data_IF_630383966791
#
_entry.id   IF_630383966791
#
_cell.length_a   1.000
_cell.length_b   1.000
_cell.length_c   1.000
_cell.angle_alpha   90.00
_cell.angle_beta   90.00
_cell.angle_gamma   90.00
#
_symmetry.space_group_name_H-M   'P 1'
#
loop_
_entity.id
_entity.type
_entity.pdbx_description
1 polymer ?
#
# COMPACT_ATOMS: atom_id res chain seq x y z
N UNK A 1 0.20 40.10 82.41
CA UNK A 1 1.19 38.65 81.96
C UNK A 1 0.06 37.37 81.79
N UNK A 2 0.28 36.03 81.33
CA UNK A 2 0.45 36.44 79.64
C UNK A 2 -0.67 36.09 78.82
N UNK A 3 -0.57 35.92 77.42
CA UNK A 3 -1.29 35.64 76.32
C UNK A 3 -1.59 34.56 75.81
N UNK A 4 -2.50 33.55 75.91
CA UNK A 4 -2.65 32.50 75.06
C UNK A 4 -3.20 32.31 73.62
N UNK A 5 -2.07 32.04 72.78
CA UNK A 5 -2.17 32.33 71.01
C UNK A 5 -2.86 31.08 70.41
N UNK A 6 -4.19 31.02 70.17
CA UNK A 6 -5.15 29.87 69.16
C UNK A 6 -5.52 30.19 68.06
N UNK A 7 -5.08 31.23 67.37
CA UNK A 7 -5.69 31.18 66.03
C UNK A 7 -4.56 30.96 64.77
N UNK A 8 -4.34 29.88 64.52
CA UNK A 8 -3.45 29.03 63.26
C UNK A 8 -3.23 27.96 63.05
N UNK A 9 -3.93 27.13 63.35
CA UNK A 9 -3.96 25.92 63.26
C UNK A 9 -5.09 24.87 62.52
N UNK A 10 -5.84 26.17 62.20
CA UNK A 10 -7.34 25.81 61.42
C UNK A 10 -7.19 25.84 59.77
N UNK A 11 -6.17 26.48 59.40
CA UNK A 11 -6.41 27.09 58.28
C UNK A 11 -5.21 26.11 57.06
N UNK A 12 -4.44 25.16 57.75
CA UNK A 12 -3.23 24.23 56.97
C UNK A 12 -3.95 23.60 56.93
N UNK A 13 -4.59 22.26 57.50
CA UNK A 13 -5.15 21.15 57.47
C UNK A 13 -6.12 21.39 56.18
N UNK A 14 -6.92 22.53 55.41
CA UNK A 14 -8.09 22.74 54.61
C UNK A 14 -7.02 22.49 53.59
N UNK A 15 -5.97 22.91 53.10
CA UNK A 15 -5.10 23.01 51.90
C UNK A 15 -4.86 21.39 51.46
N UNK A 16 -4.26 20.93 53.05
CA UNK A 16 -3.56 19.22 52.45
C UNK A 16 -5.03 18.36 51.71
N UNK A 17 -5.91 18.61 52.56
CA UNK A 17 -6.99 17.62 51.91
C UNK A 17 -7.56 17.79 50.42
N UNK A 18 -7.24 18.98 49.65
CA UNK A 18 -7.49 19.36 48.50
C UNK A 18 -6.22 18.45 47.34
N UNK A 19 -5.28 18.60 47.69
CA UNK A 19 -4.36 17.64 46.67
C UNK A 19 -4.22 16.25 46.62
N UNK A 20 -4.74 15.90 47.88
CA UNK A 20 -4.78 13.70 47.41
C UNK A 20 -6.25 13.67 46.37
N UNK A 21 -7.32 14.42 46.05
CA UNK A 21 -8.29 14.01 45.10
C UNK A 21 -8.23 14.08 43.73
N UNK A 22 -6.73 15.10 43.24
CA UNK A 22 -6.57 14.46 41.62
C UNK A 22 -5.42 13.20 41.46
N UNK A 23 -5.31 12.43 42.23
CA UNK A 23 -5.36 11.20 42.07
C UNK A 23 -6.06 9.96 41.81
N UNK A 24 -7.38 10.36 41.66
CA UNK A 24 -8.47 9.77 41.21
C UNK A 24 -8.08 9.72 39.53
N UNK A 25 -7.15 9.34 39.25
CA UNK A 25 -6.95 8.57 37.83
C UNK A 25 -8.09 7.86 37.41
N UNK A 26 -8.51 7.76 36.22
CA UNK A 26 -9.65 6.31 35.29
C UNK A 26 -8.86 5.37 35.94
N UNK A 27 -9.12 4.40 37.09
CA UNK A 27 -8.87 3.19 37.57
C UNK A 27 -9.81 2.22 35.99
N UNK A 28 -8.92 1.44 35.62
CA UNK A 28 -9.94 0.82 35.18
C UNK A 28 -10.40 -0.19 35.22
N UNK A 29 -11.94 -0.77 34.98
CA UNK A 29 -12.42 -1.99 35.51
C UNK A 29 -11.71 -2.83 35.82
N UNK A 30 -11.44 -3.29 36.95
CA UNK A 30 -10.60 -4.35 37.44
C UNK A 30 -11.76 -5.41 37.60
N UNK A 31 -12.15 -5.97 36.54
CA UNK A 31 -12.65 -7.36 36.99
C UNK A 31 -12.46 -7.87 38.11
N UNK A 32 -13.31 -8.46 39.15
CA UNK A 32 -13.13 -9.45 40.13
C UNK A 32 -11.93 -10.48 39.83
N UNK A 33 -11.07 -10.56 40.80
CA UNK A 33 -9.81 -11.40 40.39
C UNK A 33 -10.52 -13.19 39.44
N UNK A 34 -10.53 -13.38 38.58
CA UNK A 34 -10.44 -14.60 37.87
C UNK A 34 -9.51 -15.75 38.63
N UNK A 35 -9.78 -16.80 38.94
CA UNK A 35 -8.92 -17.64 38.99
C UNK A 35 -8.16 -18.24 38.30
N UNK A 36 -7.09 -19.00 38.27
CA UNK A 36 -6.31 -19.50 37.36
C UNK A 36 -7.22 -19.77 35.72
N UNK A 37 -6.46 -19.18 34.81
CA UNK A 37 -6.99 -20.01 33.26
C UNK A 37 -7.34 -21.37 33.46
N UNK A 38 -6.01 -22.32 33.93
CA UNK A 38 -6.06 -23.36 33.46
C UNK A 38 -7.36 -24.11 34.64
N UNK A 39 -7.81 -23.76 35.29
CA UNK A 39 -8.44 -24.45 35.91
C UNK A 39 -9.95 -23.94 35.42
N UNK A 40 -10.43 -22.79 34.16
CA UNK A 40 -11.85 -22.94 33.77
C UNK A 40 -11.77 -24.39 32.98
N UNK A 41 -13.52 -24.42 32.72
CA UNK A 41 -13.89 -25.73 32.16
C UNK A 41 -13.61 -25.77 31.03
N UNK A 42 -13.92 -24.64 30.28
CA UNK A 42 -13.74 -24.67 29.10
C UNK A 42 -11.82 -24.75 28.49
N UNK A 43 -10.89 -24.50 29.23
CA UNK A 43 -9.52 -24.55 28.99
C UNK A 43 -9.50 -26.23 28.95
N UNK A 44 -9.84 -26.72 29.84
CA UNK A 44 -9.04 -27.90 30.47
C UNK A 44 -10.27 -28.93 29.45
N UNK A 45 -11.74 -28.42 28.85
CA UNK A 45 -12.25 -28.79 27.69
C UNK A 45 -11.22 -29.35 26.61
N UNK A 46 -10.84 -27.69 25.86
CA UNK A 46 -9.71 -27.44 25.33
C UNK A 46 -8.65 -28.27 24.78
N UNK A 47 -8.19 -28.71 26.28
CA UNK A 47 -6.65 -29.50 26.29
C UNK A 47 -7.32 -30.94 25.97
N UNK A 48 -8.22 -31.14 26.12
CA UNK A 48 -8.84 -32.54 26.14
C UNK A 48 -8.95 -32.71 24.53
N UNK A 49 -9.85 -32.07 23.94
CA UNK A 49 -10.06 -32.19 22.08
C UNK A 49 -8.63 -31.76 21.57
N UNK A 50 -7.42 -31.14 22.19
CA UNK A 50 -5.98 -31.14 21.31
C UNK A 50 -5.67 -32.77 21.32
N UNK A 51 -5.84 -32.93 22.47
CA UNK A 51 -5.41 -34.69 22.79
C UNK A 51 -5.82 -35.47 22.22
N UNK A 52 -7.35 -35.35 21.57
CA UNK A 52 -8.07 -35.92 20.27
C UNK A 52 -7.55 -35.80 18.91
N UNK A 53 -7.12 -34.62 18.75
CA UNK A 53 -7.10 -34.23 17.59
C UNK A 53 -7.81 -33.18 17.11
N UNK A 54 -9.24 -33.33 17.60
CA UNK A 54 -10.07 -32.38 17.25
C UNK A 54 -10.02 -30.56 17.41
N UNK A 55 -9.13 -30.69 16.45
CA UNK A 55 -8.30 -28.97 16.45
C UNK A 55 -9.31 -27.86 16.49
N UNK A 56 -10.53 -28.05 15.10
CA UNK A 56 -11.64 -26.65 15.58
C UNK A 56 -12.28 -26.76 16.88
N UNK A 57 -12.17 -27.45 17.07
CA UNK A 57 -13.59 -28.10 18.49
C UNK A 57 -12.63 -27.25 19.89
N UNK A 58 -11.76 -27.26 19.73
CA UNK A 58 -10.27 -27.42 21.05
C UNK A 58 -10.51 -25.87 20.44
N UNK A 59 -10.16 -24.96 19.50
CA UNK A 59 -10.05 -23.77 19.63
C UNK A 59 -11.46 -23.18 19.91
N UNK A 60 -12.75 -23.58 19.73
CA UNK A 60 -13.70 -23.08 20.01
C UNK A 60 -13.61 -23.31 21.55
N UNK A 61 -13.26 -24.02 22.44
CA UNK A 61 -12.77 -23.82 23.63
C UNK A 61 -12.33 -22.80 24.41
N UNK A 62 -11.21 -23.15 23.26
CA UNK A 62 -10.44 -21.77 24.00
C UNK A 62 -10.87 -20.16 23.84
N UNK A 63 -11.64 -20.52 22.42
CA UNK A 63 -12.20 -18.97 22.09
C UNK A 63 -13.26 -18.26 23.45
N UNK A 64 -13.71 -19.24 24.24
CA UNK A 64 -14.72 -18.94 24.93
C UNK A 64 -14.62 -18.96 26.31
N UNK A 65 -13.04 -19.36 26.74
CA UNK A 65 -12.27 -18.54 27.71
C UNK A 65 -11.84 -16.83 27.18
N UNK A 66 -11.75 -17.01 25.96
CA UNK A 66 -10.97 -15.62 25.80
C UNK A 66 -12.05 -14.83 26.06
N UNK A 67 -13.48 -14.70 25.51
CA UNK A 67 -14.69 -14.19 25.45
C UNK A 67 -15.01 -14.15 27.09
N UNK A 68 -14.96 -14.70 27.76
CA UNK A 68 -15.41 -14.85 29.10
C UNK A 68 -14.28 -13.67 29.74
N UNK A 69 -12.77 -14.21 29.43
CA UNK A 69 -11.80 -13.14 30.28
C UNK A 69 -11.11 -12.12 29.60
N UNK A 70 -11.70 -12.16 28.47
CA UNK A 70 -10.86 -11.02 27.31
C UNK A 70 -9.54 -11.12 27.14
N UNK A 71 -9.09 -10.01 27.31
CA UNK A 71 -7.60 -10.03 27.60
C UNK A 71 -6.57 -10.54 28.35
N UNK A 72 -7.39 -11.11 29.99
CA UNK A 72 -6.87 -11.77 30.64
C UNK A 72 -6.59 -13.20 30.68
N UNK A 73 -6.66 -13.95 29.18
CA UNK A 73 -6.21 -15.32 28.48
C UNK A 73 -5.23 -15.40 28.20
N UNK A 74 -4.20 -15.40 28.46
CA UNK A 74 -3.36 -14.98 27.76
C UNK A 74 -2.66 -17.17 27.46
N UNK A 75 -2.83 -18.22 28.21
CA UNK A 75 -2.80 -18.98 27.82
C UNK A 75 -3.93 -19.73 26.92
N UNK A 76 -4.69 -19.14 26.54
CA UNK A 76 -6.37 -19.67 25.69
C UNK A 76 -5.67 -18.90 24.24
N UNK A 77 -4.83 -17.86 24.89
CA UNK A 77 -4.18 -17.03 23.47
C UNK A 77 -3.14 -17.79 22.49
N UNK A 78 -2.38 -18.19 23.30
CA UNK A 78 -1.47 -19.65 22.87
C UNK A 78 -1.47 -20.75 22.55
N UNK A 79 -2.35 -21.55 22.92
CA UNK A 79 -2.86 -22.48 22.63
C UNK A 79 -3.84 -22.40 21.07
N UNK A 80 -4.97 -21.14 21.51
CA UNK A 80 -5.63 -20.97 19.98
C UNK A 80 -4.26 -20.58 18.99
N UNK A 81 -3.58 -19.73 19.05
CA UNK A 81 -2.37 -19.46 17.85
C UNK A 81 -1.74 -20.58 17.35
N UNK A 82 -1.03 -21.27 18.26
CA UNK A 82 -0.74 -23.04 17.35
C UNK A 82 -1.85 -23.58 16.82
N UNK A 83 -3.22 -23.77 17.71
CA UNK A 83 -4.18 -24.68 16.45
C UNK A 83 -4.47 -23.96 15.40
N UNK A 84 -4.39 -22.11 15.19
CA UNK A 84 -5.00 -21.81 13.53
C UNK A 84 -3.34 -21.60 12.55
N UNK A 85 -2.06 -21.51 13.52
CA UNK A 85 -0.98 -21.54 12.98
C UNK A 85 -0.77 -23.11 12.03
N UNK A 86 -0.83 -24.04 13.19
CA UNK A 86 -0.66 -25.43 13.02
C UNK A 86 -2.24 -26.46 12.08
N UNK A 87 -3.12 -26.19 12.55
CA UNK A 87 -3.87 -27.16 12.21
C UNK A 87 -4.83 -26.40 10.95
N UNK A 88 -5.25 -25.03 11.03
CA UNK A 88 -6.29 -24.38 10.73
C UNK A 88 -5.40 -23.68 9.47
N UNK A 89 -4.57 -23.73 9.16
CA UNK A 89 -3.60 -22.89 8.49
C UNK A 89 -4.25 -21.11 7.97
N UNK A 90 -4.48 -20.94 9.33
CA UNK A 90 -4.54 -19.25 9.49
C UNK A 90 -3.78 -18.66 10.13
N UNK A 91 -2.36 -17.49 9.11
CA UNK A 91 -1.36 -17.38 9.96
C UNK A 91 -1.68 -15.88 10.42
N UNK A 92 -3.35 -15.30 10.16
CA UNK A 92 -3.72 -14.19 10.69
C UNK A 92 -4.10 -13.89 11.73
N UNK A 93 -4.95 -14.78 12.62
CA UNK A 93 -5.45 -15.42 13.37
C UNK A 93 -4.35 -15.77 14.52
N UNK A 94 -3.19 -16.46 14.03
CA UNK A 94 -1.83 -16.86 14.79
C UNK A 94 -1.42 -16.01 15.39
N UNK A 95 -1.10 -14.75 14.32
CA UNK A 95 -0.16 -13.40 14.78
C UNK A 95 -1.02 -12.82 15.55
N UNK A 96 -2.74 -12.55 15.46
CA UNK A 96 -3.23 -12.25 16.32
C UNK A 96 -2.94 -13.08 17.70
N UNK A 97 -3.34 -14.11 17.99
CA UNK A 97 -3.48 -14.31 19.01
C UNK A 97 -1.66 -14.76 20.10
N UNK A 98 -0.80 -14.55 19.14
CA UNK A 98 0.61 -14.88 19.44
C UNK A 98 0.94 -13.37 20.22
N UNK A 99 0.62 -12.28 19.32
CA UNK A 99 0.89 -11.00 19.96
C UNK A 99 -0.18 -10.44 21.05
N UNK A 100 -1.28 -10.60 21.21
CA UNK A 100 -2.38 -10.97 22.59
C UNK A 100 -1.57 -11.85 23.83
N UNK A 101 -1.03 -13.25 24.09
CA UNK A 101 -0.20 -13.74 24.68
C UNK A 101 1.39 -12.22 25.00
N UNK A 102 1.93 -12.04 23.90
CA UNK A 102 3.06 -11.59 24.15
C UNK A 102 2.72 -9.92 25.02
N UNK A 103 1.77 -9.54 24.40
CA UNK A 103 1.07 -8.11 25.15
C UNK A 103 1.08 -8.44 26.81
N UNK A 104 0.33 -9.49 27.41
CA UNK A 104 -0.02 -10.28 28.51
C UNK A 104 1.68 -10.82 29.38
N UNK A 105 2.29 -11.55 28.46
CA UNK A 105 3.24 -12.50 29.22
C UNK A 105 4.60 -11.91 28.45
N UNK A 106 5.48 -10.10 28.00
CA UNK A 106 6.40 -10.43 27.47
C UNK A 106 7.57 -11.19 27.62
N UNK A 107 7.53 -11.60 28.49
CA UNK A 107 9.04 -11.99 29.35
C UNK A 107 8.91 -13.05 30.04
N UNK A 108 7.85 -14.04 29.17
CA UNK A 108 7.71 -15.55 29.68
C UNK A 108 8.32 -16.32 29.26
N UNK A 109 9.12 -17.40 29.55
CA UNK A 109 10.29 -18.63 29.05
C UNK A 109 9.62 -18.77 27.62
N UNK A 110 8.21 -18.85 27.58
CA UNK A 110 7.59 -19.07 26.15
C UNK A 110 7.38 -17.71 24.96
N UNK A 111 7.97 -16.48 25.82
CA UNK A 111 8.01 -15.33 24.62
C UNK A 111 8.70 -15.37 23.80
N UNK A 112 10.17 -16.19 23.98
CA UNK A 112 11.35 -16.31 22.64
C UNK A 112 10.44 -16.99 22.09
N UNK A 113 10.38 -17.90 22.22
CA UNK A 113 9.82 -19.22 20.89
C UNK A 113 8.00 -18.26 20.16
N UNK A 114 7.13 -17.98 21.10
CA UNK A 114 6.25 -16.96 20.36
C UNK A 114 6.30 -15.93 19.41
N UNK A 115 7.62 -15.65 19.74
CA UNK A 115 8.49 -14.14 18.85
C UNK A 115 8.87 -14.51 17.31
N UNK A 116 9.23 -16.21 17.67
CA UNK A 116 9.46 -16.89 16.63
C UNK A 116 8.28 -17.91 15.21
N UNK A 117 7.07 -18.41 16.63
CA UNK A 117 5.85 -18.73 15.79
C UNK A 117 5.36 -16.90 14.94
N UNK A 118 4.89 -15.94 15.67
CA UNK A 118 5.24 -14.78 14.86
C UNK A 118 5.54 -14.60 13.53
N UNK A 119 6.73 -14.76 13.72
CA UNK A 119 7.73 -14.37 12.47
C UNK A 119 7.26 -16.03 11.12
N UNK A 120 7.18 -16.94 12.02
CA UNK A 120 6.73 -17.98 10.90
C UNK A 120 5.32 -18.21 10.38
N UNK A 121 4.18 -17.29 11.18
CA UNK A 121 3.32 -16.90 10.92
C UNK A 121 3.17 -16.00 9.61
N UNK A 122 3.86 -15.14 9.97
CA UNK A 122 4.43 -13.68 8.76
C UNK A 122 4.84 -14.31 7.32
N UNK A 123 5.62 -15.26 7.42
CA UNK A 123 6.43 -15.80 6.36
C UNK A 123 5.36 -16.49 5.47
N UNK A 124 4.70 -17.50 6.58
CA UNK A 124 3.31 -18.30 5.91
C UNK A 124 1.90 -17.20 5.10
N UNK A 125 1.91 -16.41 5.76
CA UNK A 125 1.17 -15.60 4.80
C UNK A 125 1.80 -14.75 3.65
N UNK A 126 3.10 -14.11 4.15
CA UNK A 126 3.45 -14.00 3.00
C UNK A 126 3.61 -14.63 1.61
N UNK A 127 3.65 -15.95 1.53
CA UNK A 127 3.02 -17.04 0.66
C UNK A 127 2.01 -17.27 0.16
N UNK A 128 1.19 -16.67 1.05
CA UNK A 128 -0.68 -16.25 0.23
C UNK A 128 -0.50 -15.26 -0.75
N UNK A 129 0.52 -14.08 -0.29
CA UNK A 129 0.49 -13.59 -1.55
C UNK A 129 0.80 -13.00 -2.78
N UNK A 130 -0.39 -12.81 -3.41
CA UNK A 130 0.06 -13.33 -5.47
C UNK A 130 0.92 -12.24 -6.04
N UNK A 131 2.08 -12.09 -5.21
CA UNK A 131 3.21 -11.39 -5.39
C UNK A 131 4.54 -11.90 -4.36
N UNK A 132 4.48 -12.85 -3.76
CA UNK A 132 5.68 -13.85 -3.35
C UNK A 132 6.55 -12.85 -2.45
N UNK A 133 6.34 -11.97 -1.73
CA UNK A 133 7.30 -10.92 -1.27
C UNK A 133 8.71 -11.26 -0.96
N UNK A 134 8.84 -12.59 -0.68
CA UNK A 134 9.82 -12.96 -0.26
C UNK A 134 10.90 -13.85 -1.53
N UNK A 135 10.11 -13.97 -2.55
CA UNK A 135 10.94 -14.93 -3.27
C UNK A 135 11.38 -12.93 -4.11
N UNK A 136 10.10 -12.35 -4.50
CA UNK A 136 10.30 -10.81 -4.75
C UNK A 136 11.37 -9.83 -4.45
N UNK A 137 11.95 -11.18 -2.90
CA UNK A 137 13.43 -10.24 -2.02
C UNK A 137 14.53 -10.11 -3.07
N UNK A 138 14.96 -11.38 -3.33
CA UNK A 138 16.55 -12.00 -3.51
C UNK A 138 16.04 -10.71 -5.34
N UNK A 139 15.17 -10.99 -5.97
CA UNK A 139 14.72 -10.14 -7.27
C UNK A 139 15.28 -8.44 -7.40
N UNK A 140 14.81 -7.99 -6.20
CA UNK A 140 14.73 -6.58 -5.76
C UNK A 140 16.44 -6.31 -5.35
N UNK A 141 16.92 -7.45 -4.67
CA UNK A 141 18.20 -7.22 -4.14
C UNK A 141 19.46 -7.32 -5.33
N UNK A 142 19.05 -8.39 -6.40
CA UNK A 142 19.68 -8.14 -7.78
C UNK A 142 19.53 -6.65 -8.29
N UNK A 143 18.47 -6.65 -8.46
CA UNK A 143 17.81 -5.27 -9.58
C UNK A 143 18.48 -4.18 -8.83
N UNK A 144 18.68 -3.47 -7.29
CA UNK A 144 19.55 -2.86 -6.79
C UNK A 144 20.95 -2.98 -7.11
N UNK A 145 21.36 -3.74 -6.87
CA UNK A 145 23.00 -4.02 -7.06
C UNK A 145 22.97 -3.68 -8.39
N UNK A 146 22.32 -3.89 -9.59
CA UNK A 146 22.50 -3.90 -10.95
C UNK A 146 21.67 -1.83 -11.08
N UNK A 147 20.72 -1.48 -10.27
CA UNK A 147 21.20 0.09 -10.12
C UNK A 147 21.85 0.39 -9.78
N UNK A 148 22.70 -0.09 -8.77
CA UNK A 148 23.78 0.73 -8.07
C UNK A 148 25.34 0.76 -9.03
N UNK A 149 25.43 -0.32 -9.85
CA UNK A 149 26.56 -0.03 -10.65
C UNK A 149 26.18 0.81 -12.05
N UNK A 150 24.85 0.30 -12.31
CA UNK A 150 24.34 1.38 -13.69
C UNK A 150 24.76 2.62 -13.28
N UNK A 151 24.69 3.35 -12.29
CA UNK A 151 24.64 4.83 -11.87
C UNK A 151 26.49 4.86 -11.55
N UNK A 152 26.91 3.92 -11.03
CA UNK A 152 28.82 4.19 -11.04
C UNK A 152 29.18 4.82 -12.94
N UNK A 153 28.82 3.68 -13.86
CA UNK A 153 28.72 3.83 -15.27
C UNK A 153 28.49 5.03 -15.31
N UNK A 154 27.13 5.34 -14.89
CA UNK A 154 26.52 6.57 -15.12
C UNK A 154 27.79 7.97 -15.25
N UNK A 155 28.12 7.91 -13.90
CA UNK A 155 28.38 8.97 -13.38
C UNK A 155 30.27 8.97 -13.79
N UNK A 156 31.03 7.27 -14.10
CA UNK A 156 31.96 7.32 -14.95
C UNK A 156 31.82 7.79 -16.16
N UNK A 157 31.01 7.49 -16.93
CA UNK A 157 30.64 8.10 -18.40
C UNK A 157 30.94 9.65 -18.17
N UNK A 158 29.53 10.59 -17.33
CA UNK A 158 29.78 11.99 -17.06
C UNK A 158 31.25 12.71 -17.08
N UNK A 159 32.04 11.62 -16.43
CA UNK A 159 33.63 12.34 -15.56
C UNK A 159 34.43 12.09 -17.20
N UNK A 160 34.25 10.90 -17.67
CA UNK A 160 34.62 11.25 -18.93
C UNK A 160 34.60 11.91 -20.19
N UNK A 161 33.35 12.37 -20.07
CA UNK A 161 33.06 13.39 -21.47
C UNK A 161 33.21 14.90 -20.85
N UNK A 162 33.29 15.08 -19.62
CA UNK A 162 33.84 16.04 -18.77
C UNK A 162 35.04 16.39 -19.39
N UNK A 163 36.37 15.20 -19.07
CA UNK A 163 37.53 15.51 -19.26
C UNK A 163 37.46 15.93 -20.85
N UNK A 164 36.85 14.88 -21.58
CA UNK A 164 37.03 15.05 -23.20
C UNK A 164 36.49 16.20 -23.81
N UNK A 165 35.65 16.78 -23.16
CA UNK A 165 34.98 18.28 -23.45
C UNK A 165 35.82 19.01 -23.27
N UNK A 166 36.67 19.33 -22.13
CA UNK A 166 37.50 20.06 -21.13
C UNK A 166 38.74 19.57 -22.08
N UNK A 167 39.43 18.60 -23.00
CA UNK A 167 40.70 18.56 -23.90
C UNK A 167 40.09 19.14 -24.79
N UNK A 168 39.21 19.36 -25.20
CA UNK A 168 38.46 19.72 -26.83
C UNK A 168 38.72 21.33 -26.92
N UNK A 169 38.81 22.21 -25.31
CA UNK A 169 39.39 23.75 -25.44
C UNK A 169 40.90 23.61 -25.51
N UNK A 170 41.63 23.53 -26.46
CA UNK A 170 42.65 24.34 -26.70
C UNK A 170 42.62 25.23 -27.59
N UNK A 171 43.32 26.66 -27.24
CA UNK A 171 43.16 27.40 -28.29
C UNK A 171 44.15 27.40 -29.53
N UNK A 172 43.50 27.21 -30.41
CA UNK A 172 44.35 27.19 -32.11
C UNK A 172 44.27 29.46 -32.02
N UNK A 173 45.43 29.25 -31.90
CA UNK A 173 46.33 30.45 -31.68
C UNK A 173 46.39 30.66 -33.27
N UNK A 174 45.61 30.83 -34.26
CA UNK A 174 46.18 31.26 -35.41
C UNK A 174 45.37 32.75 -36.42
N UNK A 175 46.28 33.69 -36.30
CA UNK A 175 45.88 35.00 -36.41
C UNK A 175 45.74 35.10 -38.06
N UNK A 176 44.44 35.46 -38.41
CA UNK A 176 44.02 36.16 -39.76
C UNK A 176 43.41 37.33 -39.30
N UNK A 177 44.50 38.55 -39.89
CA UNK A 177 43.39 39.38 -39.62
C UNK A 177 43.24 40.10 -41.17
N UNK A 178 42.08 40.85 -41.10
CA UNK A 178 41.56 41.61 -42.17
C UNK A 178 40.48 42.24 -41.47
N UNK A 179 39.67 43.40 -41.98
CA UNK A 179 39.96 44.78 -41.31
C UNK A 179 38.83 45.59 -41.37
N UNK A 180 38.16 46.50 -40.02
CA UNK A 180 37.47 47.36 -39.66
C UNK A 180 36.54 48.01 -41.14
N UNK A 181 35.19 47.71 -40.83
CA UNK A 181 33.92 48.70 -41.80
C UNK A 181 32.38 48.86 -41.36
N UNK A 182 32.92 50.13 -40.37
CA UNK A 182 30.95 50.42 -40.23
C UNK A 182 30.43 49.48 -38.95
N UNK A 183 29.18 49.72 -38.36
CA UNK A 183 29.00 51.24 -38.30
C UNK A 183 27.21 51.02 -38.31
N UNK A 184 26.15 51.07 -37.00
CA UNK A 184 25.41 51.65 -36.39
C UNK A 184 24.48 50.18 -37.48
N UNK A 185 22.77 50.35 -36.11
CA UNK A 185 23.17 51.17 -35.15
C UNK A 185 21.50 50.07 -34.37
N UNK A 186 21.15 51.09 -33.48
CA UNK A 186 19.99 49.71 -32.36
C UNK A 186 18.40 49.85 -33.54
N UNK A 187 17.97 48.56 -32.82
CA UNK A 187 16.46 48.53 -33.08
C UNK A 187 16.20 47.55 -32.09
N UNK A 188 15.10 48.03 -31.28
CA UNK A 188 14.20 46.93 -30.86
C UNK A 188 12.71 47.54 -31.27
N UNK A 189 12.29 45.87 -31.60
CA UNK A 189 10.64 45.76 -31.19
C UNK A 189 9.73 44.74 -31.57
N UNK A 190 8.52 44.62 -31.50
CA UNK A 190 8.66 43.07 -31.01
C UNK A 190 6.98 43.23 -32.00
N UNK A 191 6.40 42.64 -33.13
CA UNK A 191 5.53 42.15 -33.79
C UNK A 191 4.07 42.63 -33.82
N UNK A 192 3.19 43.19 -35.11
CA UNK A 192 2.16 42.52 -34.52
C UNK A 192 1.71 41.46 -36.19
N UNK A 193 0.28 40.87 -35.64
CA UNK A 193 0.29 39.75 -36.84
C UNK A 193 -1.06 41.03 -37.63
N UNK A 194 -1.50 40.46 -39.27
CA UNK A 194 -2.51 40.35 -39.66
C UNK A 194 -2.78 39.86 -40.82
N UNK A 195 -4.15 38.99 -40.94
CA UNK A 195 -4.83 38.29 -42.17
C UNK A 195 -3.87 39.17 -43.86
N UNK A 196 -4.52 37.61 -44.97
CA UNK A 196 -4.90 37.46 -45.68
C UNK A 196 -5.01 36.60 -46.14
N UNK A 197 -6.45 35.96 -47.14
CA UNK A 197 -7.23 34.74 -47.51
C UNK A 197 -7.40 34.50 -48.61
N UNK A 198 -8.55 33.76 -48.69
CA UNK A 198 -9.09 33.14 -49.82
C UNK A 198 -8.67 31.74 -50.53
N UNK A 199 -8.60 29.99 -50.56
CA UNK A 199 -9.75 29.81 -51.03
C UNK A 199 -10.11 29.68 -52.21
N UNK A 200 -10.21 28.12 -52.98
CA UNK A 200 -11.36 27.96 -54.18
C UNK A 200 -10.85 26.15 -53.66
N UNK A 201 -12.21 25.82 -53.53
CA UNK A 201 -12.43 24.09 -53.83
C UNK A 201 -13.57 24.44 -55.11
N UNK A 202 -13.49 22.88 -55.92
CA UNK A 202 -14.84 22.64 -56.70
C UNK A 202 -15.18 21.07 -56.22
N UNK A 203 -16.08 20.66 -55.58
CA UNK A 203 -17.01 19.85 -55.44
C UNK A 203 -17.68 19.85 -57.13
N UNK A 204 -18.33 18.66 -57.34
CA UNK A 204 -18.43 17.12 -57.20
C UNK A 204 -19.17 16.19 -58.17
N UNK A 205 -19.22 14.95 -58.01
CA UNK A 205 -20.04 14.29 -58.71
C UNK A 205 -19.90 13.79 -60.31
N UNK A 206 -20.57 13.13 -61.24
CA UNK A 206 -21.16 11.72 -60.00
C UNK A 206 -20.80 10.09 -61.60
N UNK A 207 -20.67 9.41 -62.12
CA UNK A 207 -22.11 8.43 -61.15
C UNK A 207 -21.42 6.97 -61.14
N UNK A 208 -22.45 6.10 -61.11
CA UNK A 208 -22.25 4.31 -61.33
C UNK A 208 -23.13 3.86 -61.74
N UNK A 209 -23.15 2.81 -62.34
CA UNK A 209 -23.34 1.31 -62.40
C UNK A 209 -22.62 0.07 -61.88
N UNK A 210 -23.08 -1.34 -61.47
CA UNK A 210 -21.83 -1.96 -60.82
C UNK A 210 -21.67 -3.06 -62.05
N UNK A 211 -20.79 -3.99 -62.20
CA UNK A 211 -20.81 -5.40 -61.99
C UNK A 211 -20.30 -5.83 -61.05
N UNK A 212 -20.32 -7.50 -60.72
CA UNK A 212 -19.68 -8.57 -59.89
C UNK A 212 -18.77 -8.89 -60.36
N UNK A 213 -17.51 -9.37 -59.02
CA UNK A 213 -17.75 -10.42 -58.07
C UNK A 213 -16.70 -10.90 -57.19
N UNK A 214 -16.87 -10.97 -55.99
CA UNK A 214 -16.43 -12.24 -55.01
C UNK A 214 -15.24 -11.20 -54.43
N UNK A 215 -15.35 -11.17 -53.46
CA UNK A 215 -14.17 -11.70 -52.27
C UNK A 215 -15.17 -11.64 -50.86
N UNK A 216 -14.12 -12.11 -49.57
CA UNK A 216 -15.00 -13.02 -48.56
C UNK A 216 -15.77 -11.36 -47.79
N UNK A 217 -16.16 -11.78 -46.77
CA UNK A 217 -16.63 -10.37 -45.51
C UNK A 217 -16.14 -10.13 -44.85
N UNK A 218 -15.36 -8.64 -45.42
CA UNK A 218 -14.80 -7.66 -44.84
C UNK A 218 -16.08 -7.35 -43.38
N UNK A 219 -15.82 -7.27 -42.70
CA UNK A 219 -16.68 -6.52 -41.08
C UNK A 219 -16.90 -5.07 -41.90
N UNK A 220 -17.34 -3.98 -41.51
CA UNK A 220 -17.26 -2.82 -41.33
C UNK A 220 -16.13 -2.31 -40.83
N UNK A 221 -15.25 -1.49 -41.04
CA UNK A 221 -14.90 -0.64 -40.47
C UNK A 221 -15.61 0.38 -39.74
N UNK A 222 -15.95 0.34 -38.42
CA UNK A 222 -16.36 1.71 -37.78
C UNK A 222 -15.88 3.04 -38.22
N UNK A 223 -16.49 3.87 -38.71
CA UNK A 223 -15.64 5.40 -38.84
C UNK A 223 -15.18 5.87 -37.17
N UNK A 224 -14.12 6.44 -37.01
CA UNK A 224 -13.67 6.97 -35.61
C UNK A 224 -14.85 7.47 -34.75
N UNK A 225 -15.23 6.82 -33.50
CA UNK A 225 -15.59 7.47 -32.84
C UNK A 225 -14.22 6.88 -31.42
N UNK A 226 -14.23 7.49 -30.43
CA UNK A 226 -13.48 7.49 -29.72
C UNK A 226 -13.63 6.28 -29.07
N UNK A 227 -13.16 4.79 -29.42
CA UNK A 227 -13.96 3.54 -29.22
C UNK A 227 -13.69 3.01 -27.64
N UNK A 228 -13.96 2.83 -26.59
CA UNK A 228 -13.92 2.65 -25.57
C UNK A 228 -13.17 1.13 -25.53
N UNK A 229 -11.73 1.00 -25.23
CA UNK A 229 -10.93 0.56 -25.32
C UNK A 229 -11.34 -0.73 -24.40
N UNK A 230 -11.29 -2.28 -24.74
CA UNK A 230 -11.90 -3.64 -23.96
C UNK A 230 -10.68 -3.44 -23.07
N UNK A 231 -10.27 -4.28 -21.73
CA UNK A 231 -10.02 -5.27 -20.71
C UNK A 231 -10.18 -6.51 -20.36
N UNK A 232 -9.71 -7.43 -20.75
CA UNK A 232 -9.95 -8.82 -19.78
C UNK A 232 -8.88 -8.98 -18.44
N UNK A 233 -9.47 -8.67 -17.14
CA UNK A 233 -9.01 -8.89 -15.75
C UNK A 233 -8.01 -10.08 -15.66
N UNK A 234 -6.98 -10.18 -15.45
CA UNK A 234 -5.72 -10.93 -15.03
C UNK A 234 -5.45 -11.20 -13.61
N UNK A 235 -5.05 -12.39 -12.98
CA UNK A 235 -5.02 -11.56 -11.64
C UNK A 235 -3.83 -11.04 -11.40
N UNK A 236 -4.26 -9.98 -10.01
CA UNK A 236 -3.37 -9.35 -9.73
C UNK A 236 -3.89 -7.45 -10.61
N UNK A 237 -4.33 -7.75 -11.47
CA UNK A 237 -5.34 -6.76 -12.02
C UNK A 237 -6.55 -5.72 -10.94
N UNK A 238 -6.01 -4.50 -10.50
CA UNK A 238 -6.82 -3.77 -9.82
C UNK A 238 -7.23 -2.63 -10.31
N UNK A 239 -8.22 -2.07 -10.04
CA UNK A 239 -9.18 -0.73 -10.95
C UNK A 239 -8.35 0.51 -11.01
N UNK A 240 -7.52 0.62 -9.59
CA UNK A 240 -6.33 1.51 -9.77
C UNK A 240 -5.12 1.32 -10.75
N UNK A 241 -4.94 0.05 -10.64
CA UNK A 241 -3.66 -0.88 -11.65
C UNK A 241 -3.79 -0.44 -13.48
N UNK A 242 -5.03 -0.63 -13.24
CA UNK A 242 -5.62 -0.74 -14.74
C UNK A 242 -6.11 1.24 -15.15
N UNK A 243 -6.12 1.89 -14.04
CA UNK A 243 -6.46 3.64 -14.48
C UNK A 243 -5.03 3.96 -14.87
N UNK A 244 -3.84 3.23 -13.88
CA UNK A 244 -2.47 4.05 -13.72
C UNK A 244 -2.07 3.25 -15.13
N UNK A 245 -2.40 1.83 -15.87
CA UNK A 245 -2.10 1.30 -17.67
C UNK A 245 -2.47 2.37 -18.55
N UNK A 246 -4.05 2.76 -18.17
CA UNK A 246 -4.60 3.54 -19.17
C UNK A 246 -4.98 4.97 -19.15
N UNK A 247 -4.86 5.83 -18.55
CA UNK A 247 -4.41 7.03 -17.95
C UNK A 247 -3.23 7.87 -17.34
N UNK A 248 -2.21 6.59 -16.67
CA UNK A 248 -1.28 7.42 -16.72
C UNK A 248 -1.60 7.77 -15.38
N UNK A 249 -2.83 7.55 -14.51
CA UNK A 249 -3.29 8.24 -13.18
C UNK A 249 -3.93 7.54 -12.44
N UNK A 250 -3.78 6.63 -11.26
CA UNK A 250 -4.91 6.19 -10.30
C UNK A 250 -5.90 6.60 -10.38
N UNK A 251 -5.99 7.90 -9.82
CA UNK A 251 -7.35 8.58 -9.50
C UNK A 251 -8.59 8.22 -9.99
N UNK A 252 -8.66 8.04 -11.71
CA UNK A 252 -9.33 7.74 -12.53
C UNK A 252 -10.06 6.14 -12.68
N UNK A 253 -9.42 5.24 -11.31
CA UNK A 253 -10.22 4.21 -11.46
C UNK A 253 -11.58 4.30 -11.48
N UNK A 254 -12.31 5.04 -10.60
CA UNK A 254 -13.73 5.86 -10.47
C UNK A 254 -13.96 5.67 -11.98
N UNK A 255 -13.43 6.18 -12.88
CA UNK A 255 -13.96 6.28 -14.56
C UNK A 255 -14.60 5.13 -15.40
N UNK A 256 -13.31 3.97 -14.48
CA UNK A 256 -14.04 2.77 -15.01
C UNK A 256 -14.40 2.07 -14.23
N UNK A 257 -14.69 2.21 -13.35
CA UNK A 257 -15.92 1.79 -11.96
C UNK A 257 -17.23 2.35 -12.78
N UNK A 258 -17.21 3.67 -13.14
CA UNK A 258 -18.11 4.32 -14.12
C UNK A 258 -18.87 3.65 -15.06
N UNK A 259 -18.16 3.10 -15.92
CA UNK A 259 -18.80 2.81 -17.08
C UNK A 259 -18.79 1.07 -17.01
N UNK A 260 -18.74 0.18 -15.87
CA UNK A 260 -19.20 -0.98 -15.63
C UNK A 260 -19.74 -1.29 -14.37
N UNK A 261 -20.90 -0.28 -14.60
CA UNK A 261 -21.90 -0.50 -13.15
C UNK A 261 -22.61 -1.65 -13.38
N UNK A 262 -22.93 -1.82 -14.90
CA UNK A 262 -23.43 -3.24 -15.23
C UNK A 262 -23.17 -4.94 -14.75
N UNK A 263 -21.78 -5.01 -15.42
CA UNK A 263 -20.89 -5.75 -14.73
C UNK A 263 -20.41 -5.74 -13.26
N UNK A 264 -20.18 -4.59 -12.49
CA UNK A 264 -19.76 -4.53 -11.40
C UNK A 264 -20.67 -3.69 -10.15
N UNK A 265 -21.27 -4.49 -9.31
CA UNK A 265 -22.44 -3.96 -8.50
C UNK A 265 -21.13 -3.25 -6.84
N UNK A 266 -20.10 -3.25 -7.08
CA UNK A 266 -19.51 -3.10 -6.10
C UNK A 266 -18.03 -2.92 -6.64
N UNK A 267 -17.21 -1.92 -5.84
CA UNK A 267 -15.33 -1.43 -6.18
C UNK A 267 -14.77 -3.13 -6.03
N UNK A 268 -15.13 -3.84 -5.23
CA UNK A 268 -14.39 -5.20 -4.57
C UNK A 268 -14.96 -6.18 -5.52
N UNK A 269 -15.96 -6.14 -6.50
CA UNK A 269 -16.46 -7.33 -7.60
C UNK A 269 -15.90 -7.58 -8.57
N UNK A 270 -14.24 -6.54 -8.84
CA UNK A 270 -13.68 -7.21 -9.93
C UNK A 270 -12.72 -9.00 -10.03
N UNK A 271 -13.56 -9.59 -10.96
CA UNK A 271 -13.17 -10.94 -10.95
C UNK A 271 -12.39 -11.28 -12.11
N UNK A 272 -11.42 -11.92 -12.11
CA UNK A 272 -10.57 -12.39 -13.53
C UNK A 272 -11.18 -12.97 -14.30
N UNK A 273 -10.64 -12.78 -15.77
CA UNK A 273 -11.50 -13.08 -16.92
C UNK A 273 -12.90 -12.13 -16.82
N UNK A 274 -13.40 -11.07 -16.25
CA UNK A 274 -13.74 -10.03 -16.52
C UNK A 274 -13.36 -9.30 -17.75
N UNK A 275 -14.24 -8.44 -18.53
CA UNK A 275 -14.22 -7.69 -19.51
C UNK A 275 -14.89 -6.41 -19.12
N UNK A 276 -13.79 -5.23 -19.06
CA UNK A 276 -13.94 -3.96 -18.61
C UNK A 276 -14.28 -3.05 -20.19
N UNK A 277 -14.81 -2.39 -19.79
CA UNK A 277 -14.97 -1.03 -21.10
C UNK A 277 -13.80 0.28 -20.40
N UNK A 278 -13.09 0.45 -20.65
CA UNK A 278 -12.14 1.60 -20.48
C UNK A 278 -12.85 2.80 -21.32
N UNK A 279 -13.05 4.15 -20.86
CA UNK A 279 -13.49 4.93 -21.40
C UNK A 279 -12.39 5.45 -21.80
#
# INVERSE_FOLDING_TARGET
MPHSRLSSRLFTGLLTLGLCLLWAACEPRNGAPLGSELDEPDYRLGQRLVKQGRSPEALAAYLRVIEKRGDAAPESHLEAGIICLQQIKDPIAAIYHFRKYLERQPNSPQASQVRGLVESAKREFARTLPANPLENQSERLDMVEQISRLQRENDQLKAELAMARGNAVQPAVNQMRVPTGGGYGFATATPPDDVSPISVAPEVRDEAPALRETAPPTRPQPTAQPGGRRHVVVKGDTLFSLAQRYYNDRSRWRDIYNANRDVMPNENSLSIGMNLSIP
#
